data_IF_592220875632
#
_entry.id   IF_592220875632
#
_cell.length_a   1.000
_cell.length_b   1.000
_cell.length_c   1.000
_cell.angle_alpha   90.00
_cell.angle_beta   90.00
_cell.angle_gamma   90.00
#
_symmetry.space_group_name_H-M   'P 1'
#
loop_
_entity.id
_entity.type
_entity.pdbx_description
1 polymer ?
#
# COMPACT_ATOMS: atom_id res chain seq x y z
N UNK A 1 -3.77 11.19 -4.66
CA UNK A 1 -4.62 10.00 -4.76
C UNK A 1 -3.24 9.30 -5.23
N UNK A 2 -3.00 8.35 -4.18
CA UNK A 2 -1.78 6.94 -4.43
C UNK A 2 -2.43 5.51 -4.97
N UNK A 3 -1.11 5.51 -5.46
CA UNK A 3 -1.77 3.76 -6.10
C UNK A 3 -0.45 3.10 -5.93
N UNK A 4 -0.64 2.20 -5.97
CA UNK A 4 0.61 0.84 -6.12
C UNK A 4 0.46 0.56 -7.65
N UNK A 5 1.88 -0.18 -8.26
CA UNK A 5 1.84 -0.90 -9.79
C UNK A 5 2.67 -1.53 -9.44
N UNK A 6 2.32 -2.75 -8.73
CA UNK A 6 2.71 -4.07 -8.84
C UNK A 6 3.55 -4.38 -10.19
N UNK A 7 2.56 -4.61 -11.35
CA UNK A 7 3.28 -4.69 -12.64
C UNK A 7 3.54 -4.17 -14.06
N UNK A 8 3.42 -4.17 -15.08
CA UNK A 8 2.33 -3.32 -16.04
C UNK A 8 1.21 -3.69 -15.95
N UNK A 9 0.45 -4.47 -15.87
CA UNK A 9 -0.20 -5.09 -15.58
C UNK A 9 -1.64 -5.54 -14.57
N UNK A 10 -1.00 -4.77 -13.57
CA UNK A 10 -1.39 -4.66 -12.32
C UNK A 10 -1.30 -3.06 -11.68
N UNK A 11 -2.58 -2.33 -10.88
CA UNK A 11 -2.38 -1.31 -10.70
C UNK A 11 -3.53 -1.77 -8.98
N UNK A 12 -2.88 -1.52 -7.74
CA UNK A 12 -4.02 -1.36 -7.06
C UNK A 12 -4.27 0.02 -6.32
N UNK A 13 -5.59 0.69 -6.36
CA UNK A 13 -6.33 1.46 -6.28
C UNK A 13 -6.26 1.77 -4.73
N UNK A 14 -5.50 2.79 -3.84
CA UNK A 14 -5.79 3.05 -2.70
C UNK A 14 -7.00 3.72 -2.40
N UNK A 15 -7.88 3.65 -1.27
CA UNK A 15 -8.93 4.45 -0.34
C UNK A 15 -8.08 5.90 -0.21
N UNK A 16 -8.43 7.21 -0.83
CA UNK A 16 -7.79 8.19 -1.01
C UNK A 16 -8.90 9.23 -0.48
N UNK A 17 -10.07 9.13 -0.42
CA UNK A 17 -11.09 10.26 -0.06
C UNK A 17 -11.26 11.01 -0.85
N UNK A 18 -11.62 12.10 -1.05
CA UNK A 18 -12.01 13.46 -1.55
C UNK A 18 -10.79 14.12 -1.40
N UNK A 19 -9.48 14.64 -1.91
CA UNK A 19 -8.82 15.49 -2.05
C UNK A 19 -9.14 16.74 -1.96
N UNK A 20 -9.00 17.50 -1.09
CA UNK A 20 -9.68 19.18 -0.47
C UNK A 20 -8.35 20.13 -0.24
N UNK A 21 -7.25 19.64 -0.41
CA UNK A 21 -6.01 20.16 -0.22
C UNK A 21 -5.29 20.04 -1.60
N UNK A 22 -4.22 20.60 -1.99
CA UNK A 22 -3.30 20.85 -3.02
C UNK A 22 -2.25 19.65 -2.90
N UNK A 23 -1.96 19.19 -1.84
CA UNK A 23 -1.19 18.31 -1.31
C UNK A 23 -1.38 17.09 -0.02
N UNK A 24 -1.33 15.91 -0.76
CA UNK A 24 -1.93 14.54 0.05
C UNK A 24 -1.33 14.45 1.50
N UNK A 25 -0.37 15.28 1.79
CA UNK A 25 0.16 15.28 3.24
C UNK A 25 -0.19 16.51 3.95
N UNK A 26 -0.53 17.17 3.33
CA UNK A 26 -1.61 18.36 4.10
C UNK A 26 -2.85 17.81 4.50
N UNK A 27 -3.34 16.75 4.55
CA UNK A 27 -4.43 16.37 5.08
C UNK A 27 -3.99 14.88 5.89
N UNK A 28 -4.63 15.07 6.89
CA UNK A 28 -3.83 13.49 8.35
C UNK A 28 -4.43 12.51 7.73
N UNK A 29 -5.73 12.52 6.99
CA UNK A 29 -6.02 11.48 6.21
C UNK A 29 -5.68 10.71 5.71
N UNK A 30 -5.54 11.94 4.33
CA UNK A 30 -4.80 11.37 3.35
C UNK A 30 -3.39 11.13 3.17
N UNK A 31 -3.11 11.86 4.33
CA UNK A 31 -1.41 11.39 4.63
C UNK A 31 -1.26 9.91 5.11
N UNK A 32 -1.85 9.45 5.71
CA UNK A 32 -2.06 8.41 6.71
C UNK A 32 -2.59 6.97 6.10
N UNK A 33 -3.39 7.33 4.43
CA UNK A 33 -3.88 6.89 3.54
C UNK A 33 -2.66 6.41 2.67
N UNK A 34 -1.42 7.34 2.52
CA UNK A 34 -0.23 6.96 1.71
C UNK A 34 0.47 6.03 2.42
N UNK A 35 0.52 6.68 3.41
CA UNK A 35 1.70 5.52 4.48
C UNK A 35 1.64 4.27 4.79
N UNK A 36 0.10 3.84 4.61
CA UNK A 36 -0.21 2.28 4.75
C UNK A 36 -0.39 1.76 3.27
N UNK A 37 -0.26 2.54 2.21
CA UNK A 37 0.06 1.97 0.48
C UNK A 37 1.78 1.71 0.77
N UNK A 38 2.18 2.78 1.43
CA UNK A 38 3.94 2.58 0.99
C UNK A 38 4.17 1.35 2.18
N UNK A 39 3.80 1.12 3.23
CA UNK A 39 3.85 -0.13 3.82
C UNK A 39 3.54 -1.28 3.06
N UNK A 40 2.62 -1.40 2.55
CA UNK A 40 2.10 -2.31 1.64
C UNK A 40 2.63 -2.88 0.74
N UNK A 41 3.32 -1.83 0.10
CA UNK A 41 4.23 -1.83 -1.37
C UNK A 41 5.32 -2.33 -0.60
N UNK A 42 6.20 -2.21 0.41
CA UNK A 42 7.11 -2.64 1.09
C UNK A 42 7.30 -4.30 1.16
N UNK A 43 5.82 -4.55 2.33
CA UNK A 43 5.92 -5.93 2.43
C UNK A 43 5.55 -6.64 1.08
N UNK A 44 4.73 -6.22 -0.38
CA UNK A 44 4.66 -7.13 -1.33
C UNK A 44 6.21 -7.20 -2.09
N UNK A 45 6.65 -6.45 -1.93
CA UNK A 45 7.93 -6.21 -2.91
C UNK A 45 9.34 -7.31 -1.97
N UNK A 46 8.70 -7.64 -0.74
CA UNK A 46 9.58 -8.35 0.54
C UNK A 46 9.24 -9.87 -0.01
N UNK A 47 7.88 -10.39 0.36
CA UNK A 47 7.36 -11.52 -0.55
C UNK A 47 7.72 -11.57 -2.31
N UNK A 48 7.86 -10.81 -3.29
CA UNK A 48 8.14 -11.09 -4.14
C UNK A 48 9.82 -11.85 -5.04
N UNK A 49 10.37 -10.85 -3.38
CA UNK A 49 12.03 -11.15 -3.38
C UNK A 49 12.54 -12.43 -3.15
N UNK A 50 11.80 -12.24 -1.83
CA UNK A 50 12.03 -13.96 -1.19
C UNK A 50 11.55 -15.04 -2.02
N UNK A 51 10.32 -14.95 -3.17
CA UNK A 51 9.58 -15.88 -3.73
C UNK A 51 8.53 -16.90 -3.25
N UNK A 52 7.71 -15.53 -2.31
CA UNK A 52 6.35 -16.31 -1.59
C UNK A 52 5.52 -15.95 -2.44
N UNK A 53 5.77 -15.05 -3.13
CA UNK A 53 4.43 -14.55 -4.14
C UNK A 53 4.93 -14.19 -5.34
N UNK A 54 3.91 -14.44 -6.40
CA UNK A 54 4.72 -14.38 -7.54
C UNK A 54 3.58 -14.03 -8.23
N UNK A 55 4.18 -12.92 -9.39
CA UNK A 55 3.15 -12.39 -10.28
C UNK A 55 3.37 -13.32 -11.81
N UNK A 56 1.98 -13.29 -12.54
CA UNK A 56 1.90 -14.33 -13.58
C UNK A 56 0.57 -13.45 -14.48
N UNK A 57 1.09 -12.43 -15.51
CA UNK A 57 0.18 -11.97 -16.33
C UNK A 57 -0.55 -10.99 -14.75
N UNK A 58 -2.08 -11.13 -15.12
CA UNK A 58 -2.54 -10.09 -14.40
C UNK A 58 -3.04 -10.89 -13.03
N UNK A 59 -2.39 -12.01 -12.62
CA UNK A 59 -2.94 -12.58 -11.48
C UNK A 59 -1.82 -12.58 -10.28
N UNK A 60 -1.89 -12.62 -9.23
CA UNK A 60 -0.74 -13.25 -8.16
C UNK A 60 -1.13 -14.24 -7.39
N UNK A 61 0.00 -15.07 -7.18
CA UNK A 61 0.35 -16.40 -7.05
C UNK A 61 0.97 -16.09 -5.35
N UNK A 62 0.80 -17.53 -4.26
CA UNK A 62 1.70 -17.51 -3.01
C UNK A 62 0.76 -16.89 -1.46
N UNK A 63 0.97 -16.34 -0.97
CA UNK A 63 0.62 -15.85 0.23
C UNK A 63 0.21 -14.72 0.29
N UNK A 64 -0.81 -14.04 0.36
CA UNK A 64 -1.18 -12.68 0.10
C UNK A 64 -1.73 -12.04 1.46
N UNK A 65 -2.00 -12.78 2.64
CA UNK A 65 -2.26 -12.45 4.26
C UNK A 65 -0.89 -12.02 4.89
N UNK A 66 -1.13 -10.55 5.07
CA UNK A 66 0.02 -10.09 6.22
C UNK A 66 -1.38 -9.28 7.09
N UNK A 67 -0.24 -8.63 8.20
CA UNK A 67 -0.89 -7.78 9.26
C UNK A 67 0.07 -6.70 9.57
N UNK A 68 -0.94 -6.07 9.46
CA UNK A 68 0.52 -4.15 9.40
C UNK A 68 0.62 -4.19 11.16
N UNK A 69 1.12 -4.27 12.14
CA UNK A 69 0.93 -3.33 13.19
C UNK A 69 1.65 -2.03 13.47
N UNK A 70 0.03 -1.39 13.58
CA UNK A 70 0.58 0.04 13.99
C UNK A 70 0.26 0.00 15.16
N UNK A 71 1.33 0.37 15.80
CA UNK A 71 1.79 0.70 17.06
C UNK A 71 0.90 2.47 17.04
N UNK A 72 -0.03 2.01 17.99
CA UNK A 72 -0.57 3.77 18.60
C UNK A 72 0.42 4.02 19.28
N UNK A 73 1.52 4.90 19.05
CA UNK A 73 1.91 5.73 20.30
C UNK A 73 0.67 6.45 20.37
N UNK A 74 -0.02 6.25 21.92
CA UNK A 74 -1.33 7.13 22.03
C UNK A 74 -0.07 8.80 22.57
N UNK A 75 -0.42 9.72 22.16
CA UNK A 75 0.21 11.33 22.95
C UNK A 75 -0.92 11.26 23.43
N UNK A 76 -0.04 11.73 24.74
CA UNK A 76 -0.34 12.44 26.00
C UNK A 76 -1.94 13.18 26.37
#
# INVERSE_FOLDING_TARGET
>A
MYLLRLSDEIIILGNGGRKNTPSYNEDQVLNSCVELLQEIDGYIRSRLKKGEVHIYGKQIFGNTTFFIKRTQNAEE
#
